data_IF_704027878698
#
_entry.id   IF_704027878698
#
_cell.length_a   1.000
_cell.length_b   1.000
_cell.length_c   1.000
_cell.angle_alpha   90.00
_cell.angle_beta   90.00
_cell.angle_gamma   90.00
#
_symmetry.space_group_name_H-M   'P 1'
#
loop_
_entity.id
_entity.type
_entity.pdbx_description
1 polymer ?
#
# COMPACT_ATOMS: atom_id res chain seq x y z
N UNK A 1 32.56 20.52 12.30
CA UNK A 1 32.20 19.51 11.21
C UNK A 1 31.42 18.40 12.13
N UNK A 2 30.32 17.32 12.65
CA UNK A 2 30.09 16.35 13.40
C UNK A 2 30.92 15.61 13.29
N UNK A 3 30.91 14.84 13.80
CA UNK A 3 31.66 13.60 14.27
C UNK A 3 31.26 12.39 14.74
N UNK A 4 30.62 11.03 14.85
CA UNK A 4 29.87 10.19 15.97
C UNK A 4 30.21 10.24 17.55
N UNK A 5 31.72 10.35 17.51
CA UNK A 5 32.01 10.65 19.14
C UNK A 5 30.95 12.25 19.32
N UNK A 6 31.09 13.09 18.74
CA UNK A 6 30.40 14.15 19.27
C UNK A 6 28.46 13.99 19.39
N UNK A 7 28.58 13.29 18.37
CA UNK A 7 27.16 12.90 18.00
C UNK A 7 26.57 11.98 19.34
N UNK A 8 27.37 11.16 19.84
CA UNK A 8 27.24 10.33 21.34
C UNK A 8 26.98 10.87 22.40
N UNK A 9 28.07 12.63 22.62
CA UNK A 9 28.37 13.08 23.10
C UNK A 9 27.23 14.19 23.57
N UNK A 10 26.14 14.43 22.73
CA UNK A 10 25.33 15.56 22.51
C UNK A 10 24.23 14.80 24.01
N UNK A 11 23.97 16.37 24.73
CA UNK A 11 23.25 15.84 25.97
C UNK A 11 21.89 16.87 25.64
N UNK A 12 20.93 16.07 26.56
CA UNK A 12 19.26 16.90 25.96
C UNK A 12 19.60 18.85 26.59
N UNK A 13 18.44 19.51 26.64
CA UNK A 13 18.69 20.71 27.09
C UNK A 13 17.44 21.03 27.52
N UNK A 14 17.18 22.38 28.27
CA UNK A 14 15.40 22.40 28.37
C UNK A 14 14.74 23.11 27.18
N UNK A 15 15.64 23.57 26.21
CA UNK A 15 14.97 23.65 24.69
C UNK A 15 15.87 23.18 23.54
N UNK A 16 15.01 22.56 22.83
CA UNK A 16 15.43 22.16 21.45
C UNK A 16 16.71 23.25 20.92
N UNK A 17 18.27 22.64 20.71
CA UNK A 17 18.86 23.02 20.19
C UNK A 17 19.68 22.40 18.62
N UNK A 18 20.18 23.38 17.65
CA UNK A 18 21.09 22.95 16.60
C UNK A 18 22.43 22.51 16.38
N UNK A 19 22.85 21.69 16.14
CA UNK A 19 24.46 21.69 16.05
C UNK A 19 24.92 21.26 14.42
N UNK A 20 25.72 22.13 13.78
CA UNK A 20 25.68 22.27 12.18
C UNK A 20 26.80 21.33 11.84
N UNK A 21 26.73 20.94 10.92
CA UNK A 21 27.45 20.04 10.60
C UNK A 21 28.06 20.52 9.14
N UNK A 22 27.88 20.15 7.90
CA UNK A 22 28.20 21.26 6.26
C UNK A 22 26.84 21.60 5.62
N UNK A 23 26.95 22.42 4.67
CA UNK A 23 26.49 22.68 3.42
C UNK A 23 24.62 22.46 4.21
N UNK A 24 24.01 23.34 5.31
CA UNK A 24 22.61 23.40 5.65
C UNK A 24 22.62 22.01 6.32
N UNK A 25 23.19 21.20 6.75
CA UNK A 25 23.31 19.87 7.45
C UNK A 25 23.47 20.08 8.58
N UNK A 26 22.48 19.65 9.67
CA UNK A 26 22.45 19.86 11.18
C UNK A 26 22.23 18.83 11.67
N UNK A 27 22.12 18.35 13.34
CA UNK A 27 21.73 17.67 13.95
C UNK A 27 20.44 18.83 14.65
N UNK A 28 19.18 18.82 15.26
CA UNK A 28 18.39 19.03 16.29
C UNK A 28 18.49 17.69 17.25
N UNK A 29 18.33 18.74 18.41
CA UNK A 29 18.40 17.70 19.63
C UNK A 29 17.26 18.55 21.05
N UNK A 30 16.25 17.47 20.96
CA UNK A 30 15.06 17.69 21.34
C UNK A 30 15.38 18.15 23.41
N UNK A 31 14.47 18.38 23.91
CA UNK A 31 14.71 17.95 25.43
C UNK A 31 14.60 16.37 26.30
N UNK A 32 13.83 15.79 24.94
CA UNK A 32 13.58 14.20 25.08
C UNK A 32 15.09 13.58 24.89
N UNK A 33 15.83 14.35 24.52
CA UNK A 33 17.16 13.75 24.07
C UNK A 33 17.25 12.87 22.67
N UNK A 34 16.14 13.42 22.13
CA UNK A 34 15.86 12.75 20.76
C UNK A 34 16.85 13.56 19.31
N UNK A 35 18.17 13.18 18.61
CA UNK A 35 18.71 13.62 17.90
C UNK A 35 18.13 12.99 16.68
N UNK A 36 17.70 14.62 15.82
CA UNK A 36 17.66 14.11 14.11
C UNK A 36 18.57 14.71 13.58
N UNK A 37 18.86 14.53 12.09
CA UNK A 37 19.49 14.67 11.03
C UNK A 37 18.36 15.95 10.02
N UNK A 38 18.64 17.07 10.43
CA UNK A 38 18.00 17.93 9.39
C UNK A 38 18.83 18.53 8.35
N UNK A 39 18.46 18.91 7.37
CA UNK A 39 19.03 19.78 6.44
C UNK A 39 17.68 21.37 5.92
N UNK A 40 18.20 22.60 5.46
CA UNK A 40 17.78 23.64 5.71
C UNK A 40 18.89 24.05 3.93
N UNK A 41 17.63 24.01 3.28
CA UNK A 41 17.95 24.85 1.82
C UNK A 41 16.81 25.50 1.13
N UNK A 42 17.24 26.48 0.32
CA UNK A 42 16.89 27.58 -0.11
C UNK A 42 16.01 27.17 -2.12
N UNK A 43 15.05 27.24 -2.16
CA UNK A 43 14.11 26.65 -2.98
C UNK A 43 13.07 27.82 -3.09
N UNK A 44 12.90 28.29 -4.88
CA UNK A 44 12.09 29.84 -5.66
C UNK A 44 11.78 30.62 -4.51
N UNK A 45 13.09 30.98 -4.07
CA UNK A 45 13.11 32.10 -2.53
C UNK A 45 12.45 31.80 -1.43
N UNK A 46 12.34 30.64 -0.74
CA UNK A 46 11.57 30.16 0.16
C UNK A 46 12.89 28.87 1.00
N UNK A 47 12.78 28.97 2.43
CA UNK A 47 13.38 28.36 3.56
C UNK A 47 12.60 26.91 3.53
N UNK A 48 12.98 26.23 3.14
CA UNK A 48 12.86 24.76 3.24
C UNK A 48 13.26 23.68 4.66
N UNK A 49 13.04 22.91 4.96
CA UNK A 49 13.72 22.19 5.90
C UNK A 49 13.05 20.24 6.14
N UNK A 50 14.11 19.50 5.31
CA UNK A 50 13.63 18.24 5.21
C UNK A 50 14.39 17.46 6.51
N UNK A 51 13.82 16.15 6.97
CA UNK A 51 14.27 15.41 8.31
C UNK A 51 14.42 14.37 7.73
N UNK A 52 15.90 13.87 7.27
CA UNK A 52 16.61 12.90 6.66
C UNK A 52 16.28 11.41 7.98
N UNK A 53 16.47 11.57 9.29
CA UNK A 53 16.09 10.54 10.44
C UNK A 53 16.43 10.71 11.19
N UNK A 54 16.34 9.54 12.75
CA UNK A 54 16.99 9.87 13.66
C UNK A 54 18.24 9.43 13.58
N UNK A 55 19.22 9.73 14.58
CA UNK A 55 20.32 9.15 15.05
C UNK A 55 20.04 7.83 16.15
N UNK A 56 21.11 6.99 16.02
CA UNK A 56 20.79 6.16 17.34
C UNK A 56 20.23 4.91 16.37
N UNK A 57 19.92 3.73 17.56
CA UNK A 57 19.11 2.40 17.37
C UNK A 57 18.25 2.20 16.34
N UNK A 58 18.45 1.62 15.00
CA UNK A 58 16.85 1.84 14.17
C UNK A 58 16.75 3.14 13.71
N UNK A 59 17.76 4.00 13.41
CA UNK A 59 17.76 5.46 13.11
C UNK A 59 18.94 5.74 11.60
N UNK A 60 19.27 6.44 11.33
CA UNK A 60 20.31 6.38 10.68
C UNK A 60 21.79 6.89 10.89
N UNK A 61 22.64 6.68 10.07
CA UNK A 61 24.16 7.37 10.74
C UNK A 61 24.78 8.49 10.13
N UNK A 62 26.09 9.02 10.30
CA UNK A 62 26.01 10.09 9.85
C UNK A 62 27.03 10.41 8.57
N UNK A 63 26.85 9.55 8.17
CA UNK A 63 27.76 8.70 6.52
C UNK A 63 26.42 8.85 6.27
N UNK A 64 25.13 7.85 6.49
CA UNK A 64 23.90 7.90 5.54
C UNK A 64 23.21 9.54 5.75
N UNK A 65 23.24 10.00 6.87
CA UNK A 65 22.59 11.61 6.55
C UNK A 65 23.63 12.13 5.47
N UNK A 66 24.54 12.14 5.37
CA UNK A 66 25.64 12.70 4.33
C UNK A 66 25.37 12.68 3.26
N UNK A 67 25.32 11.18 2.53
CA UNK A 67 24.41 10.77 1.68
C UNK A 67 23.25 11.21 0.67
N UNK A 68 22.73 11.40 1.97
CA UNK A 68 20.98 11.56 1.71
C UNK A 68 21.12 13.45 1.47
N UNK A 69 22.20 14.08 1.96
CA UNK A 69 22.31 15.80 1.60
C UNK A 69 22.81 15.87 0.57
N UNK A 70 23.61 14.82 -0.56
CA UNK A 70 24.23 14.83 -1.46
C UNK A 70 22.82 14.68 -2.49
N UNK A 71 22.32 13.80 -2.20
CA UNK A 71 20.98 13.19 -2.73
C UNK A 71 20.20 14.59 -3.08
N UNK A 72 19.85 15.08 -1.86
CA UNK A 72 18.70 15.95 -1.52
C UNK A 72 19.16 17.66 -2.40
N UNK A 73 20.40 17.97 -2.51
CA UNK A 73 21.38 18.83 -3.47
C UNK A 73 21.17 18.59 -4.41
N UNK A 74 21.06 17.55 -5.35
CA UNK A 74 21.05 17.32 -6.27
C UNK A 74 19.82 17.96 -6.82
N UNK A 75 18.52 17.28 -5.97
CA UNK A 75 17.33 17.17 -6.21
C UNK A 75 17.08 19.08 -6.21
N UNK A 76 17.90 19.41 -5.14
CA UNK A 76 17.15 21.32 -5.08
C UNK A 76 18.02 21.98 -6.42
N UNK A 77 18.96 21.91 -6.83
CA UNK A 77 19.11 21.83 -8.42
C UNK A 77 18.86 22.03 -9.31
N UNK A 78 18.34 20.56 -9.42
CA UNK A 78 16.80 20.34 -10.42
C UNK A 78 15.87 20.87 -10.07
N UNK A 79 15.46 22.19 -9.01
CA UNK A 79 14.42 22.77 -8.98
C UNK A 79 13.14 21.99 -8.06
N UNK A 80 13.56 20.69 -7.84
CA UNK A 80 12.96 20.03 -6.60
C UNK A 80 12.64 20.11 -5.57
N UNK A 81 11.42 20.50 -4.71
CA UNK A 81 12.04 20.03 -3.50
C UNK A 81 11.69 18.98 -2.68
N UNK A 82 13.25 18.63 -2.11
CA UNK A 82 12.95 16.95 -1.16
C UNK A 82 12.26 17.06 0.03
N UNK A 83 11.72 18.18 0.38
CA UNK A 83 10.66 18.21 1.38
C UNK A 83 8.89 17.57 1.11
N UNK A 84 9.03 18.04 -0.30
CA UNK A 84 7.59 18.21 -0.90
C UNK A 84 7.67 16.52 -1.55
N UNK A 85 8.75 15.80 -1.86
CA UNK A 85 9.08 14.84 -2.69
C UNK A 85 8.87 13.90 -1.29
N UNK A 86 9.74 13.85 -0.77
CA UNK A 86 9.18 12.81 0.87
C UNK A 86 7.73 12.60 1.13
N UNK A 87 7.17 14.21 1.22
CA UNK A 87 5.48 13.97 1.61
C UNK A 87 5.08 13.73 0.78
N UNK A 88 5.04 13.69 -0.86
CA UNK A 88 4.34 12.61 -1.78
C UNK A 88 4.60 11.53 -1.58
N UNK A 89 5.89 11.11 -1.53
CA UNK A 89 6.04 9.80 -1.31
C UNK A 89 5.21 9.23 -0.11
N UNK A 90 5.60 9.73 0.83
CA UNK A 90 4.83 9.55 2.42
C UNK A 90 3.32 9.76 2.06
N UNK A 91 2.45 10.29 1.40
CA UNK A 91 1.26 10.75 0.88
C UNK A 91 0.70 9.05 0.06
N UNK A 92 1.72 8.72 -0.77
CA UNK A 92 1.38 7.66 -1.56
C UNK A 92 1.53 6.25 -1.05
N UNK A 93 2.49 6.32 0.05
CA UNK A 93 2.32 5.05 0.89
C UNK A 93 1.46 5.06 1.95
N UNK A 94 0.97 6.63 2.40
CA UNK A 94 0.19 6.35 3.49
C UNK A 94 -1.51 6.01 2.42
N UNK A 95 -1.56 6.89 1.19
CA UNK A 95 -2.24 6.48 0.09
C UNK A 95 -2.20 5.09 -0.50
N UNK A 96 -1.71 4.39 0.11
CA UNK A 96 -1.76 2.91 -0.44
C UNK A 96 -2.52 2.34 -0.08
N UNK A 97 -3.84 2.24 -0.28
CA UNK A 97 -5.01 2.12 0.16
C UNK A 97 -5.47 0.49 0.08
N UNK A 98 -5.80 -0.12 1.16
CA UNK A 98 -5.47 -1.59 1.22
C UNK A 98 -6.21 -2.10 0.02
N UNK A 99 -6.43 -3.38 -0.29
CA UNK A 99 -7.40 -4.32 -0.73
C UNK A 99 -9.00 -3.89 -0.65
N UNK A 100 -8.70 -3.96 0.67
CA UNK A 100 -10.43 -4.06 1.54
C UNK A 100 -10.61 -2.86 1.15
N UNK A 101 -9.86 -1.13 1.07
CA UNK A 101 -10.58 -0.17 1.10
C UNK A 101 -11.03 -0.06 -0.66
N UNK A 102 -10.33 -0.58 -1.45
CA UNK A 102 -10.50 -0.72 -2.96
C UNK A 102 -11.45 -1.65 -3.35
N UNK A 103 -11.81 -2.32 -2.26
CA UNK A 103 -13.22 -3.50 -2.57
C UNK A 103 -14.24 -2.84 -2.08
N UNK A 104 -14.27 -2.29 -1.37
CA UNK A 104 -15.52 -1.45 -1.11
C UNK A 104 -16.01 -0.39 -2.07
N UNK A 105 -14.73 0.70 -2.74
CA UNK A 105 -14.56 1.72 -3.17
C UNK A 105 -15.59 0.86 -4.57
N UNK A 106 -14.71 -0.40 -5.05
CA UNK A 106 -15.47 -0.91 -6.09
C UNK A 106 -17.28 -1.80 -6.07
N UNK A 107 -17.36 -2.04 -4.57
CA UNK A 107 -18.44 -2.49 -4.35
C UNK A 107 -19.93 -1.23 -4.48
N UNK A 108 -19.34 -0.18 -4.23
CA UNK A 108 -20.21 1.14 -4.45
C UNK A 108 -20.19 1.55 -5.45
N UNK A 109 -19.01 1.60 -6.41
CA UNK A 109 -18.78 2.29 -7.37
C UNK A 109 -18.91 1.72 -9.07
N UNK A 110 -19.06 0.81 -8.95
CA UNK A 110 -19.46 -0.18 -9.93
C UNK A 110 -20.65 -0.75 -10.26
N UNK A 111 -21.21 -0.83 -11.52
CA UNK A 111 -22.83 -0.74 -11.91
C UNK A 111 -22.61 -2.37 -12.06
N UNK A 112 -23.74 -2.65 -11.14
CA UNK A 112 -24.14 -3.54 -11.48
C UNK A 112 -25.92 -3.86 -10.76
N UNK A 113 -26.33 -5.10 -10.68
CA UNK A 113 -27.46 -5.21 -10.01
C UNK A 113 -27.60 -5.64 -9.00
N UNK A 114 -28.78 -4.93 -8.27
CA UNK A 114 -28.13 -5.24 -6.54
C UNK A 114 -28.33 -6.38 -6.10
N UNK A 115 -29.17 -7.30 -6.57
CA UNK A 115 -29.01 -8.96 -5.76
C UNK A 115 -27.52 -9.37 -6.32
N UNK A 116 -26.61 -9.01 -7.05
CA UNK A 116 -25.56 -9.42 -7.88
C UNK A 116 -24.12 -8.38 -6.51
N UNK A 117 -24.85 -7.31 -6.43
CA UNK A 117 -23.93 -6.54 -5.42
C UNK A 117 -23.81 -7.26 -3.88
N UNK A 118 -24.87 -7.97 -3.30
CA UNK A 118 -25.30 -8.13 -2.42
C UNK A 118 -24.28 -9.63 -2.16
N UNK A 119 -25.05 -10.60 -3.16
CA UNK A 119 -23.79 -11.36 -3.58
C UNK A 119 -22.14 -11.53 -3.34
N UNK A 120 -21.77 -10.54 -3.71
CA UNK A 120 -20.57 -9.98 -3.91
C UNK A 120 -19.96 -9.39 -2.75
N UNK A 121 -20.55 -8.85 -1.76
CA UNK A 121 -20.69 -8.32 -0.60
C UNK A 121 -20.58 -9.36 -0.01
N UNK A 122 -21.70 -10.18 0.25
CA UNK A 122 -21.26 -11.63 1.55
C UNK A 122 -20.04 -12.77 0.58
N UNK A 123 -19.87 -12.95 -0.10
CA UNK A 123 -18.60 -13.66 -0.58
C UNK A 123 -17.14 -12.66 -0.04
N UNK A 124 -17.00 -11.55 -0.53
CA UNK A 124 -16.12 -10.57 -0.03
C UNK A 124 -16.08 -10.33 1.43
N UNK A 125 -16.85 -10.21 2.53
CA UNK A 125 -17.06 -10.13 3.89
C UNK A 125 -16.52 -11.05 4.66
N UNK A 126 -17.17 -12.33 4.06
CA UNK A 126 -16.87 -13.94 4.71
C UNK A 126 -15.52 -14.28 4.24
N UNK A 127 -15.24 -14.04 3.00
CA UNK A 127 -14.19 -15.03 2.29
C UNK A 127 -12.37 -13.72 2.22
N UNK A 128 -12.49 -12.82 2.26
CA UNK A 128 -11.54 -12.26 1.30
C UNK A 128 -10.87 -10.79 2.23
N UNK A 129 -12.36 -10.44 3.18
CA UNK A 129 -11.76 -9.43 4.12
C UNK A 129 -10.92 -9.59 5.00
N UNK A 130 -11.11 -10.67 5.82
CA UNK A 130 -10.43 -11.25 6.79
C UNK A 130 -8.94 -11.87 6.43
N UNK A 131 -8.46 -11.78 5.29
CA UNK A 131 -7.44 -12.59 4.42
C UNK A 131 -6.60 -11.66 3.75
N UNK A 132 -7.56 -10.18 3.41
CA UNK A 132 -6.82 -9.63 2.09
C UNK A 132 -7.48 -7.96 2.26
N UNK A 133 -8.07 -7.66 3.34
CA UNK A 133 -8.95 -6.34 3.76
C UNK A 133 -7.82 -5.43 3.83
N UNK A 134 -6.59 -6.28 4.92
CA UNK A 134 -5.65 -4.83 5.68
C UNK A 134 -4.24 -5.09 4.93
N UNK A 135 -4.22 -5.91 3.79
CA UNK A 135 -2.79 -6.11 2.56
C UNK A 135 -3.31 -5.02 1.94
N UNK A 136 -2.13 -4.24 1.49
CA UNK A 136 -1.99 -3.28 0.05
C UNK A 136 -1.76 -4.45 -1.52
N UNK A 137 -2.53 -3.73 -2.32
CA UNK A 137 -2.78 -4.47 -3.41
C UNK A 137 -1.08 -5.08 -3.77
N UNK A 138 -0.18 -4.47 -3.98
CA UNK A 138 1.66 -4.83 -3.67
C UNK A 138 1.74 -5.77 -3.19
N UNK A 139 0.80 -6.40 -1.84
CA UNK A 139 1.66 -7.69 -1.02
C UNK A 139 0.04 -8.71 -1.21
N UNK A 140 -0.71 -8.91 -1.63
CA UNK A 140 -1.11 -10.10 -2.33
C UNK A 140 -0.68 -10.84 -3.78
N UNK A 141 0.00 -11.70 -3.59
CA UNK A 141 0.42 -12.61 -4.69
C UNK A 141 -0.50 -13.86 -5.36
N UNK A 142 -0.14 -13.53 -6.19
CA UNK A 142 -1.05 -15.75 -6.80
C UNK A 142 -1.29 -16.73 -5.73
N UNK A 143 -0.30 -16.80 -5.74
CA UNK A 143 0.41 -17.85 -4.85
C UNK A 143 -0.85 -17.62 -3.22
N UNK A 144 -1.10 -16.93 -3.02
CA UNK A 144 -1.80 -16.43 -1.76
C UNK A 144 -3.52 -16.70 -2.38
N UNK A 145 -3.74 -15.73 -3.09
CA UNK A 145 -4.82 -16.17 -3.91
C UNK A 145 -5.45 -17.75 -4.06
N UNK A 146 -4.37 -18.54 -4.80
CA UNK A 146 -4.45 -19.94 -5.14
C UNK A 146 -4.94 -20.74 -3.17
N UNK A 147 -4.16 -20.58 -2.26
CA UNK A 147 -4.43 -21.10 -1.21
C UNK A 147 -5.44 -20.82 -0.45
N UNK A 148 -6.07 -19.54 -1.34
CA UNK A 148 -7.66 -18.95 -0.50
C UNK A 148 -8.42 -19.62 -1.15
N UNK A 149 -8.46 -20.13 -2.53
CA UNK A 149 -9.29 -20.86 -3.40
C UNK A 149 -9.10 -22.23 -3.42
N UNK A 150 -7.96 -22.54 -2.84
CA UNK A 150 -7.95 -24.30 -2.46
C UNK A 150 -8.81 -24.21 -1.26
N UNK A 151 -8.52 -23.54 0.11
CA UNK A 151 -9.17 -23.68 1.29
C UNK A 151 -10.30 -23.58 0.84
N UNK A 152 -11.40 -22.43 -0.04
CA UNK A 152 -12.62 -23.14 -0.04
C UNK A 152 -12.91 -24.02 -0.52
N UNK A 153 -12.87 -24.40 -1.65
CA UNK A 153 -12.72 -25.82 -2.56
C UNK A 153 -13.04 -27.01 -1.35
N UNK A 154 -12.15 -27.16 -0.71
CA UNK A 154 -11.55 -28.52 0.41
C UNK A 154 -12.96 -28.40 1.32
N UNK A 155 -13.33 -26.70 1.93
CA UNK A 155 -14.58 -27.12 2.52
C UNK A 155 -15.87 -27.53 1.84
N UNK A 156 -15.57 -27.51 0.59
CA UNK A 156 -17.00 -27.93 -0.40
C UNK A 156 -17.68 -27.08 -0.81
N UNK A 157 -17.03 -25.59 -0.84
CA UNK A 157 -17.84 -24.66 -1.57
C UNK A 157 -16.64 -24.25 -3.32
N UNK A 158 -17.06 -24.80 -4.01
CA UNK A 158 -16.26 -24.24 -5.55
C UNK A 158 -16.80 -23.25 -5.86
N UNK A 159 -18.22 -23.25 -6.13
CA UNK A 159 -18.20 -21.59 -6.81
C UNK A 159 -18.19 -20.72 -5.90
N UNK A 160 -18.08 -20.45 -4.51
CA UNK A 160 -17.82 -19.27 -3.62
C UNK A 160 -16.40 -19.54 -4.27
N UNK A 161 -15.52 -20.47 -3.98
CA UNK A 161 -13.97 -20.04 -4.23
C UNK A 161 -13.55 -19.57 -6.34
N UNK A 162 -14.41 -19.31 -7.12
CA UNK A 162 -14.74 -19.10 -8.40
C UNK A 162 -15.35 -17.65 -8.05
N UNK A 163 -16.26 -17.38 -7.29
CA UNK A 163 -16.95 -15.83 -6.98
C UNK A 163 -15.32 -15.31 -6.03
N UNK A 164 -14.67 -15.37 -5.26
CA UNK A 164 -13.69 -14.74 -4.88
C UNK A 164 -12.86 -14.02 -5.39
N UNK A 165 -12.15 -15.13 -6.41
CA UNK A 165 -11.37 -14.92 -7.67
C UNK A 165 -11.79 -13.94 -8.29
N UNK A 166 -13.22 -13.75 -9.37
CA UNK A 166 -13.54 -13.11 -9.66
C UNK A 166 -13.59 -11.56 -9.17
N UNK A 167 -14.09 -11.33 -8.03
CA UNK A 167 -13.95 -10.15 -6.95
C UNK A 167 -12.44 -9.59 -6.80
N UNK A 168 -11.80 -10.74 -6.68
CA UNK A 168 -10.36 -10.16 -6.44
C UNK A 168 -9.80 -9.70 -7.94
N UNK A 169 -9.91 -9.99 -9.40
CA UNK A 169 -9.95 -9.99 -10.87
C UNK A 169 -10.65 -8.23 -10.80
N UNK A 170 -11.95 -7.84 -10.66
CA UNK A 170 -12.48 -7.01 -10.77
C UNK A 170 -11.60 -5.55 -9.86
N UNK A 171 -11.51 -5.98 -8.87
CA UNK A 171 -11.03 -5.05 -7.29
C UNK A 171 -9.54 -4.24 -8.36
N UNK A 172 -8.98 -5.45 -8.21
CA UNK A 172 -7.25 -4.63 -9.38
C UNK A 172 -7.44 -4.31 -10.71
N UNK A 173 -8.52 -5.26 -11.13
CA UNK A 173 -8.75 -4.31 -12.77
C UNK A 173 -9.27 -2.18 -12.07
N UNK A 174 -10.43 -2.45 -10.99
CA UNK A 174 -10.68 -0.86 -10.95
C UNK A 174 -9.85 -0.21 -10.53
N UNK A 175 -8.72 -0.93 -9.73
CA UNK A 175 -7.90 0.11 -9.49
C UNK A 175 -6.61 0.59 -10.23
N UNK A 176 -6.37 -0.24 -11.39
CA UNK A 176 -5.82 0.02 -12.11
C UNK A 176 -6.18 1.27 -13.30
N UNK A 177 -7.41 0.75 -13.53
CA UNK A 177 -8.49 2.47 -14.64
C UNK A 177 -8.38 3.21 -13.52
N UNK A 178 -7.82 3.43 -12.59
CA UNK A 178 -8.03 4.70 -11.41
C UNK A 178 -6.57 4.80 -11.08
N UNK A 179 -5.63 4.41 -12.26
CA UNK A 179 -4.25 4.72 -11.75
C UNK A 179 -3.10 3.84 -10.74
N UNK A 180 -3.73 3.07 -10.13
CA UNK A 180 -2.77 2.30 -9.34
C UNK A 180 -2.19 1.24 -10.54
N UNK A 181 -0.42 1.43 -10.44
CA UNK A 181 0.19 0.36 -10.56
C UNK A 181 0.65 -0.88 -10.38
N UNK A 182 0.35 -2.02 -10.55
CA UNK A 182 -0.24 -2.99 -9.69
C UNK A 182 -0.08 -4.60 -10.11
N UNK A 183 0.39 -5.31 -10.10
CA UNK A 183 -0.20 -6.99 -11.20
C UNK A 183 -1.38 -7.62 -10.42
N UNK A 184 -2.32 -7.61 -11.58
CA UNK A 184 -3.41 -8.62 -11.02
C UNK A 184 -3.06 -9.67 -10.24
N UNK A 185 -3.23 -10.63 -9.08
CA UNK A 185 -3.09 -11.93 -8.97
C UNK A 185 -4.08 -13.25 -9.40
N UNK A 186 -5.21 -12.39 -9.50
CA UNK A 186 -6.21 -13.44 -10.00
C UNK A 186 -5.91 -13.79 -11.70
N UNK A 187 -4.48 -13.00 -12.66
CA UNK A 187 -4.75 -12.88 -13.69
C UNK A 187 -3.43 -14.56 -13.96
N UNK A 188 -3.15 -14.82 -13.43
CA UNK A 188 -2.39 -16.35 -12.99
C UNK A 188 -3.32 -17.89 -12.53
N UNK A 189 -4.44 -17.18 -11.70
CA UNK A 189 -5.45 -18.14 -11.06
C UNK A 189 -6.74 -18.65 -12.11
N UNK A 190 -6.77 -19.44 -13.14
CA UNK A 190 -7.41 -19.44 -13.82
C UNK A 190 -8.67 -20.11 -12.91
N UNK A 191 -10.40 -19.47 -13.68
CA UNK A 191 -11.39 -20.22 -12.93
C UNK A 191 -11.39 -21.67 -13.16
N UNK A 192 -10.93 -22.27 -14.53
CA UNK A 192 -11.35 -23.78 -14.52
C UNK A 192 -10.00 -24.50 -13.88
N UNK A 193 -8.80 -24.32 -13.30
CA UNK A 193 -7.96 -24.50 -12.22
C UNK A 193 -8.36 -24.70 -10.83
N UNK A 194 -9.56 -23.82 -10.63
CA UNK A 194 -10.34 -23.88 -9.40
C UNK A 194 -11.06 -24.58 -9.23
N UNK A 195 -12.70 -24.46 -10.38
CA UNK A 195 -13.62 -25.83 -10.05
C UNK A 195 -14.29 -25.99 -11.60
N UNK A 196 -14.67 -26.85 -11.85
CA UNK A 196 -15.11 -27.69 -13.43
C UNK A 196 -16.52 -27.47 -12.51
N UNK A 197 -17.22 -26.98 -13.48
CA UNK A 197 -18.71 -27.07 -13.52
C UNK A 197 -19.35 -27.64 -14.79
N UNK A 198 -19.95 -28.68 -14.65
CA UNK A 198 -21.14 -29.34 -15.44
C UNK A 198 -22.23 -28.51 -15.69
N UNK A 199 -22.85 -28.28 -17.03
CA UNK A 199 -23.90 -27.46 -17.58
C UNK A 199 -24.87 -28.44 -16.58
N UNK A 200 -25.66 -27.59 -16.12
CA UNK A 200 -27.45 -28.22 -15.06
C UNK A 200 -27.85 -28.67 -17.07
N UNK A 201 -28.08 -29.96 -17.65
CA UNK A 201 -28.52 -30.52 -18.08
C UNK A 201 -30.22 -30.69 -17.74
N UNK A 202 -30.55 -29.55 -17.47
CA UNK A 202 -32.27 -29.53 -17.20
C UNK A 202 -32.92 -29.04 -18.44
N UNK A 203 -33.48 -30.19 -19.16
CA UNK A 203 -34.42 -30.50 -20.25
C UNK A 203 -35.73 -29.82 -19.52
N UNK A 204 -36.56 -28.98 -19.56
CA UNK A 204 -37.78 -29.31 -19.42
C UNK A 204 -38.59 -29.75 -19.91
N UNK A 205 -39.31 -30.80 -19.13
CA UNK A 205 -40.37 -32.15 -19.32
C UNK A 205 -41.57 -30.99 -20.40
N UNK A 206 -41.84 -31.27 -21.48
CA UNK A 206 -43.45 -30.89 -22.20
C UNK A 206 -44.77 -30.71 -21.24
N UNK A 207 -44.72 -31.07 -20.40
CA UNK A 207 -45.63 -31.00 -19.38
C UNK A 207 -45.16 -29.80 -18.22
N UNK A 208 -43.96 -29.77 -18.27
CA UNK A 208 -43.73 -28.06 -17.34
C UNK A 208 -43.76 -26.76 -18.22
N UNK A 209 -44.05 -27.30 -19.58
CA UNK A 209 -44.28 -25.98 -20.60
C UNK A 209 -45.32 -25.51 -20.89
N UNK A 210 -46.71 -26.64 -20.46
CA UNK A 210 -47.77 -26.45 -20.40
C UNK A 210 -48.26 -25.91 -19.63
N UNK A 211 -48.00 -25.32 -18.68
CA UNK A 211 -48.65 -24.60 -17.26
C UNK A 211 -48.24 -22.88 -17.36
N UNK A 212 -48.76 -22.30 -18.47
CA UNK A 212 -48.85 -20.67 -18.34
C UNK A 212 -50.01 -20.78 -19.30
#
# INVERSE_FOLDING_TARGET
LLTDTKLRNLKPRDKLYKVNDRDGLYVAVTPAGSISFRYNYSINGRQETITFGRYGVGGITLAEARERLGEAKRMVADGKSPAKEKARDKARVKGAVTFGAWAEKWLRGYQMVDSTRDIRRSVYTRELETKFGNQKLTEITHEDLRALTDAIVERGAPATAVHAREIVLQVYRWATERGQKVENPADLVRPASIARFEPRDRTLTPEEISLE
#
